data_IF_769046116958
#
_entry.id   IF_769046116958
#
_cell.length_a   1.000
_cell.length_b   1.000
_cell.length_c   1.000
_cell.angle_alpha   90.00
_cell.angle_beta   90.00
_cell.angle_gamma   90.00
#
_symmetry.space_group_name_H-M   'P 1'
#
loop_
_entity.id
_entity.type
_entity.pdbx_description
1 polymer ?
#
# COMPACT_ATOMS: atom_id res chain seq x y z
N UNK A 1 -61.58 6.95 41.01
CA UNK A 1 -60.58 6.71 39.87
C UNK A 1 -59.52 7.73 40.34
N UNK A 2 -58.32 7.44 40.62
CA UNK A 2 -57.46 8.14 40.85
C UNK A 2 -56.97 8.50 39.27
N UNK A 3 -57.09 10.29 39.26
CA UNK A 3 -56.19 11.30 38.49
C UNK A 3 -54.89 11.16 38.46
N UNK A 4 -53.92 10.50 37.90
CA UNK A 4 -52.55 10.61 37.74
C UNK A 4 -52.05 12.08 37.66
N UNK A 5 -51.24 12.94 37.98
CA UNK A 5 -51.01 14.13 38.06
C UNK A 5 -50.12 14.78 36.83
N UNK A 6 -50.91 15.18 35.46
CA UNK A 6 -50.40 15.14 34.19
C UNK A 6 -49.17 15.80 33.93
N UNK A 7 -48.49 16.76 35.18
CA UNK A 7 -47.25 17.13 35.93
C UNK A 7 -46.17 16.24 35.78
N UNK A 8 -46.39 15.17 36.13
CA UNK A 8 -44.93 13.83 36.60
C UNK A 8 -44.87 13.42 35.02
N UNK A 9 -45.88 13.18 34.41
CA UNK A 9 -45.82 12.50 32.63
C UNK A 9 -45.15 13.12 31.83
N UNK A 10 -45.25 14.68 32.10
CA UNK A 10 -44.57 15.52 31.32
C UNK A 10 -43.48 15.86 31.38
N UNK A 11 -42.83 15.75 32.53
CA UNK A 11 -41.67 15.64 33.43
C UNK A 11 -40.57 14.93 32.92
N UNK A 12 -41.21 13.44 33.17
CA UNK A 12 -40.49 12.15 32.94
C UNK A 12 -40.39 12.05 31.33
N UNK A 13 -41.23 12.65 30.36
CA UNK A 13 -41.32 12.65 28.90
C UNK A 13 -40.09 12.94 28.28
N UNK A 14 -40.30 14.43 29.00
CA UNK A 14 -38.43 15.33 28.75
C UNK A 14 -37.12 14.78 29.38
N UNK A 15 -37.44 14.00 30.01
CA UNK A 15 -36.24 13.27 30.81
C UNK A 15 -36.16 12.27 30.17
N UNK A 16 -36.97 11.83 29.59
CA UNK A 16 -36.69 10.17 28.49
C UNK A 16 -36.11 10.89 26.80
N UNK A 17 -36.68 11.98 26.40
CA UNK A 17 -36.17 12.78 25.76
C UNK A 17 -34.52 13.22 25.15
N UNK A 18 -34.42 14.19 26.75
CA UNK A 18 -32.78 14.02 26.94
C UNK A 18 -31.64 13.11 27.12
N UNK A 19 -32.49 12.16 27.49
CA UNK A 19 -31.57 10.62 27.86
C UNK A 19 -31.13 10.45 26.35
N UNK A 20 -32.45 9.93 25.65
CA UNK A 20 -32.42 9.36 24.35
C UNK A 20 -31.33 10.13 23.67
N UNK A 21 -31.40 11.99 23.28
CA UNK A 21 -30.24 12.73 22.78
C UNK A 21 -29.09 12.29 23.30
N UNK A 22 -28.47 12.19 24.71
CA UNK A 22 -27.65 11.96 24.97
C UNK A 22 -26.83 10.86 24.99
N UNK A 23 -27.77 9.82 24.26
CA UNK A 23 -27.30 8.58 23.69
C UNK A 23 -27.02 8.74 22.63
N UNK A 24 -27.67 9.31 21.13
CA UNK A 24 -27.54 9.83 19.98
C UNK A 24 -26.41 10.27 20.00
N UNK A 25 -25.98 11.04 20.88
CA UNK A 25 -24.52 12.13 20.77
C UNK A 25 -23.59 11.15 20.86
N UNK A 26 -23.57 10.22 22.48
CA UNK A 26 -22.58 9.31 22.53
C UNK A 26 -22.31 8.56 21.20
N UNK A 27 -23.52 7.72 20.63
CA UNK A 27 -23.73 7.04 19.28
C UNK A 27 -22.81 7.34 18.49
N UNK A 28 -22.96 8.75 17.83
CA UNK A 28 -22.51 9.66 17.11
C UNK A 28 -21.22 9.58 16.97
N UNK A 29 -20.77 10.51 18.24
CA UNK A 29 -19.22 10.13 18.70
C UNK A 29 -18.65 8.79 18.28
N UNK A 30 -18.96 7.62 18.94
CA UNK A 30 -18.55 6.13 18.56
C UNK A 30 -18.16 5.95 16.76
N UNK A 31 -19.49 6.46 16.26
CA UNK A 31 -19.56 6.51 14.53
C UNK A 31 -18.57 6.84 14.14
N UNK A 32 -18.21 8.53 14.75
CA UNK A 32 -17.19 9.43 14.07
C UNK A 32 -15.65 8.46 14.16
N UNK A 33 -15.79 7.96 15.72
CA UNK A 33 -13.98 7.66 16.06
C UNK A 33 -14.07 6.68 15.47
N UNK A 34 -15.11 5.57 15.22
CA UNK A 34 -14.59 4.21 14.28
C UNK A 34 -14.44 4.61 13.08
N UNK A 35 -15.08 5.41 12.08
CA UNK A 35 -15.28 6.15 10.63
C UNK A 35 -13.41 6.60 10.89
N UNK A 36 -13.16 7.40 11.78
CA UNK A 36 -11.60 7.59 11.86
C UNK A 36 -10.13 7.15 11.57
N UNK A 37 -11.04 5.57 12.68
CA UNK A 37 -10.33 4.14 12.80
C UNK A 37 -10.01 3.71 11.33
N UNK A 38 -10.94 3.53 10.85
CA UNK A 38 -11.08 2.93 10.03
C UNK A 38 -10.27 3.31 8.89
N UNK A 39 -10.29 4.98 8.38
CA UNK A 39 -9.62 5.98 7.27
C UNK A 39 -8.20 5.41 7.66
N UNK A 40 -7.97 5.90 9.12
CA UNK A 40 -6.32 5.61 9.71
C UNK A 40 -5.91 4.32 9.46
N UNK A 41 -6.55 3.18 9.50
CA UNK A 41 -6.35 1.69 9.18
C UNK A 41 -6.19 1.85 7.67
N UNK A 42 -6.99 2.18 6.87
CA UNK A 42 -6.39 2.52 5.02
C UNK A 42 -5.41 2.88 4.73
N UNK A 43 -5.18 4.32 5.30
CA UNK A 43 -4.00 4.78 5.31
C UNK A 43 -2.53 3.86 5.58
N UNK A 44 -2.87 3.39 6.66
CA UNK A 44 -1.50 2.74 7.35
C UNK A 44 -1.14 1.00 6.43
N UNK A 45 -3.05 0.59 5.99
CA UNK A 45 -2.69 -0.25 4.93
C UNK A 45 -2.03 -0.18 3.66
N UNK A 46 -2.10 1.36 2.83
CA UNK A 46 -1.85 1.75 1.52
C UNK A 46 -0.38 1.77 1.65
N UNK A 47 0.50 2.70 2.87
CA UNK A 47 1.56 2.40 3.55
C UNK A 47 2.38 1.27 3.10
N UNK A 48 2.01 0.77 3.74
CA UNK A 48 2.50 -0.86 3.99
C UNK A 48 2.36 -1.78 2.92
N UNK A 49 1.54 -1.56 2.18
CA UNK A 49 1.66 -2.34 0.97
C UNK A 49 2.63 -1.55 0.14
N UNK A 50 2.62 -0.43 0.01
CA UNK A 50 3.50 0.45 -0.63
C UNK A 50 5.30 -0.03 -0.04
N UNK A 51 5.85 -0.24 1.28
CA UNK A 51 6.57 -0.91 1.54
C UNK A 51 6.82 -2.15 0.95
N UNK A 52 5.76 -3.15 1.09
CA UNK A 52 6.16 -4.14 1.16
C UNK A 52 6.48 -4.75 -0.80
N UNK A 53 5.71 -4.17 -1.56
CA UNK A 53 5.86 -4.14 -2.88
C UNK A 53 6.92 -3.36 -3.00
N UNK A 54 7.94 -2.86 -2.62
CA UNK A 54 9.21 -2.26 -3.01
C UNK A 54 10.27 -3.15 -2.45
N UNK A 55 10.29 -4.10 -1.14
CA UNK A 55 11.15 -4.99 -0.70
C UNK A 55 10.67 -6.00 -1.77
N UNK A 56 9.77 -6.79 -2.14
CA UNK A 56 9.26 -7.71 -2.90
C UNK A 56 9.95 -7.31 -4.42
N UNK A 57 10.12 -6.53 -4.81
CA UNK A 57 10.79 -6.22 -5.66
C UNK A 57 12.05 -6.18 -6.05
N UNK A 58 12.93 -5.37 -4.58
CA UNK A 58 14.41 -5.24 -4.20
C UNK A 58 14.54 -6.73 -4.12
N UNK A 59 13.98 -7.92 -3.57
CA UNK A 59 13.74 -8.95 -3.43
C UNK A 59 14.36 -9.88 -4.88
N UNK A 60 13.36 -9.61 -5.89
CA UNK A 60 13.19 -10.25 -6.83
C UNK A 60 14.41 -9.64 -7.90
N UNK A 61 14.63 -7.93 -7.59
CA UNK A 61 15.90 -7.65 -8.53
C UNK A 61 17.06 -8.36 -7.76
N UNK A 62 17.14 -8.78 -6.39
CA UNK A 62 18.13 -9.88 -5.76
C UNK A 62 18.55 -11.15 -6.52
N UNK A 63 17.35 -11.26 -6.70
CA UNK A 63 17.35 -13.14 -7.35
C UNK A 63 17.66 -12.74 -9.06
N UNK A 64 17.61 -12.20 -10.03
CA UNK A 64 17.98 -12.05 -11.11
C UNK A 64 19.31 -11.92 -11.24
N UNK A 65 19.89 -11.01 -10.39
CA UNK A 65 21.22 -10.08 -10.84
C UNK A 65 21.98 -10.14 -9.26
N UNK A 66 21.78 -10.74 -8.52
CA UNK A 66 22.44 -10.91 -6.96
C UNK A 66 22.68 -12.52 -6.15
N UNK A 67 22.36 -13.28 -6.37
CA UNK A 67 22.64 -14.83 -6.52
C UNK A 67 23.76 -15.26 -6.94
N UNK A 68 23.74 -15.29 -7.78
CA UNK A 68 25.91 -15.26 -8.49
C UNK A 68 25.39 -15.28 -10.20
N UNK A 69 26.64 -15.03 -10.67
CA UNK A 69 26.87 -14.96 -12.20
C UNK A 69 26.06 -16.21 -12.56
N UNK A 70 26.15 -17.12 -12.75
CA UNK A 70 25.06 -18.18 -13.18
C UNK A 70 23.82 -18.17 -13.39
N UNK A 71 22.89 -17.15 -12.41
CA UNK A 71 21.71 -17.02 -12.19
C UNK A 71 21.33 -15.70 -13.12
N UNK A 72 22.57 -15.13 -13.09
CA UNK A 72 22.63 -13.90 -13.81
C UNK A 72 22.56 -14.15 -15.32
N UNK A 73 23.17 -15.58 -15.67
CA UNK A 73 23.02 -15.34 -17.28
C UNK A 73 22.04 -16.25 -17.31
N UNK A 74 21.29 -17.32 -16.46
CA UNK A 74 19.99 -17.90 -17.09
C UNK A 74 18.91 -17.41 -17.03
N UNK A 75 19.03 -16.11 -16.07
CA UNK A 75 17.65 -15.04 -16.17
C UNK A 75 17.41 -14.05 -17.13
N UNK A 76 18.90 -13.61 -17.28
CA UNK A 76 18.79 -12.48 -18.59
C UNK A 76 19.80 -12.96 -18.97
N UNK A 77 20.43 -13.72 -19.50
CA UNK A 77 21.30 -14.37 -20.78
C UNK A 77 22.63 -13.43 -20.70
N UNK A 78 23.04 -12.48 -19.72
CA UNK A 78 24.23 -11.58 -19.43
C UNK A 78 24.81 -11.95 -18.49
N UNK A 79 25.97 -11.93 -18.32
CA UNK A 79 26.89 -11.98 -17.56
C UNK A 79 26.46 -11.05 -16.61
N UNK A 80 26.90 -10.47 -14.93
CA UNK A 80 26.83 -9.29 -14.06
C UNK A 80 27.39 -8.51 -14.65
N UNK A 81 28.62 -8.51 -15.03
CA UNK A 81 29.72 -7.30 -15.51
C UNK A 81 28.70 -6.52 -16.76
N UNK A 82 28.37 -7.74 -17.93
CA UNK A 82 28.13 -6.97 -18.94
C UNK A 82 26.74 -6.02 -18.76
N UNK A 83 25.61 -6.83 -17.55
CA UNK A 83 24.63 -6.19 -17.29
C UNK A 83 24.63 -4.61 -16.81
N UNK A 84 25.51 -4.60 -15.96
CA UNK A 84 26.08 -3.01 -15.45
C UNK A 84 26.66 -1.89 -16.30
N UNK A 85 27.28 -2.77 -17.46
CA UNK A 85 28.02 -2.22 -18.54
C UNK A 85 26.80 -1.48 -19.13
N UNK A 86 25.98 -2.36 -19.78
CA UNK A 86 24.56 -2.13 -20.18
C UNK A 86 23.62 -0.94 -19.49
N UNK A 87 23.69 -0.93 -17.96
CA UNK A 87 22.74 0.00 -17.64
C UNK A 87 23.83 1.24 -17.51
N UNK A 88 25.01 1.22 -17.55
CA UNK A 88 25.88 2.81 -17.88
C UNK A 88 25.71 3.05 -19.07
N UNK A 89 25.92 2.53 -20.33
CA UNK A 89 25.38 2.71 -21.67
C UNK A 89 23.76 3.33 -21.66
N UNK A 90 22.94 2.47 -21.37
CA UNK A 90 21.85 3.18 -21.34
C UNK A 90 21.43 4.39 -20.57
N UNK A 91 22.12 4.55 -19.66
CA UNK A 91 21.95 5.95 -18.84
C UNK A 91 22.72 7.09 -19.54
N UNK A 92 24.24 7.16 -19.81
CA UNK A 92 24.67 7.74 -21.11
C UNK A 92 24.37 8.28 -22.44
N UNK A 93 23.63 7.06 -22.89
CA UNK A 93 23.29 7.23 -24.36
C UNK A 93 21.81 7.49 -24.58
N UNK A 94 21.20 6.68 -23.70
CA UNK A 94 19.90 6.74 -23.69
C UNK A 94 18.96 7.52 -22.60
N UNK A 95 20.15 8.27 -22.43
CA UNK A 95 19.24 9.69 -21.31
C UNK A 95 17.91 8.68 -19.96
N UNK A 96 17.86 7.13 -20.12
CA UNK A 96 17.47 6.50 -18.70
C UNK A 96 17.52 7.28 -17.54
N UNK A 97 17.20 7.61 -16.81
CA UNK A 97 17.61 7.54 -15.07
C UNK A 97 16.48 7.09 -14.18
N UNK A 98 16.74 6.31 -13.67
CA UNK A 98 16.23 5.84 -12.53
C UNK A 98 14.86 6.74 -12.23
N UNK A 99 13.73 6.21 -11.55
CA UNK A 99 12.46 7.03 -11.34
C UNK A 99 12.41 7.16 -10.15
N UNK A 100 11.61 7.86 -9.18
CA UNK A 100 11.83 8.40 -7.82
C UNK A 100 11.14 6.89 -7.11
N UNK A 101 10.51 6.10 -7.61
CA UNK A 101 9.84 4.68 -6.95
C UNK A 101 10.54 3.08 -8.14
N UNK A 102 11.10 3.52 -8.87
CA UNK A 102 12.11 2.49 -9.19
C UNK A 102 13.30 2.45 -10.34
N UNK A 103 14.28 1.82 -9.63
CA UNK A 103 16.10 2.19 -10.38
C UNK A 103 16.08 1.78 -11.52
N UNK A 104 16.59 2.56 -12.67
CA UNK A 104 17.67 2.13 -13.52
C UNK A 104 17.80 0.37 -14.35
N UNK A 105 18.36 0.04 -12.98
CA UNK A 105 18.76 -1.27 -13.12
C UNK A 105 17.23 -2.03 -12.83
N UNK A 106 16.28 -1.66 -12.00
CA UNK A 106 15.37 -2.56 -11.90
C UNK A 106 14.43 -2.12 -13.56
N UNK A 107 14.15 -1.28 -14.02
CA UNK A 107 14.26 -1.40 -15.61
C UNK A 107 14.42 -2.04 -16.67
N UNK A 108 16.01 -1.92 -16.33
CA UNK A 108 16.69 -2.81 -17.16
C UNK A 108 16.85 -4.34 -17.27
N UNK A 109 16.50 -4.77 -15.98
CA UNK A 109 16.48 -5.82 -15.56
C UNK A 109 14.92 -6.88 -15.74
N UNK A 110 13.92 -5.87 -15.89
CA UNK A 110 12.86 -6.81 -16.13
C UNK A 110 12.39 -6.45 -17.59
N UNK A 111 12.71 -5.73 -18.41
CA UNK A 111 13.06 -5.65 -19.91
C UNK A 111 14.10 -6.81 -20.69
N UNK A 112 14.86 -6.87 -20.03
CA UNK A 112 15.65 -8.20 -20.47
C UNK A 112 15.35 -9.41 -20.26
N UNK A 113 14.83 -9.60 -18.99
CA UNK A 113 14.03 -10.41 -18.28
C UNK A 113 13.00 -10.71 -19.11
N UNK A 114 11.96 -10.13 -19.68
CA UNK A 114 10.82 -10.53 -20.88
C UNK A 114 11.48 -10.62 -21.51
N UNK A 115 12.38 -10.47 -22.44
CA UNK A 115 13.01 -10.60 -23.72
C UNK A 115 13.33 -12.32 -23.43
N UNK A 116 14.85 -12.31 -22.69
CA UNK A 116 15.15 -13.36 -22.41
C UNK A 116 14.80 -14.81 -22.58
N UNK A 117 13.07 -14.75 -21.60
CA UNK A 117 12.06 -15.77 -21.73
C UNK A 117 11.63 -15.45 -22.68
N UNK A 118 10.94 -14.47 -23.66
CA UNK A 118 10.48 -14.59 -24.74
C UNK A 118 11.01 -15.32 -25.56
N UNK A 119 12.40 -15.59 -25.52
CA UNK A 119 12.98 -16.05 -26.54
C UNK A 119 13.58 -17.54 -26.29
N UNK A 120 12.75 -18.09 -25.16
CA UNK A 120 12.59 -19.68 -24.86
C UNK A 120 11.82 -20.32 -24.80
N UNK A 121 10.55 -20.02 -25.93
CA UNK A 121 9.15 -20.44 -26.04
C UNK A 121 9.34 -20.38 -27.58
#
# INVERSE_FOLDING_TARGET
>A
MARLPLATTRSRRRNLAFRNISISIMLMYYYIWLLFALVYKRRLWKIEKRIRNRELRAAHLYQLIGESDVACIQELRMDRRTFHKLCEIVRVTGGLEGTRNTSLEEIVATFIYIISHHLKN
#
